data_IF_542706705105
#
_entry.id   IF_542706705105
#
_cell.length_a   1.000
_cell.length_b   1.000
_cell.length_c   1.000
_cell.angle_alpha   90.00
_cell.angle_beta   90.00
_cell.angle_gamma   90.00
#
_symmetry.space_group_name_H-M   'P 1'
#
loop_
_entity.id
_entity.type
_entity.pdbx_description
1 polymer ?
#
# COMPACT_ATOMS: atom_id res chain seq x y z
N UNK A 1 20.23 9.72 -2.46
CA UNK A 1 20.59 9.34 -1.55
C UNK A 1 21.51 8.76 -0.90
N UNK A 2 23.05 8.53 -0.08
CA UNK A 2 23.77 8.37 0.11
C UNK A 2 24.03 7.32 0.86
N UNK A 3 25.12 6.22 0.66
CA UNK A 3 25.57 5.63 2.31
C UNK A 3 25.29 5.89 3.55
N UNK A 4 25.94 7.31 3.66
CA UNK A 4 25.82 7.81 5.41
C UNK A 4 24.50 8.25 5.91
N UNK A 5 23.92 8.67 5.08
CA UNK A 5 22.04 9.33 5.09
C UNK A 5 21.59 7.69 5.42
N UNK A 6 21.83 6.86 4.86
CA UNK A 6 20.81 5.87 4.74
C UNK A 6 21.23 4.70 6.24
N UNK A 7 22.81 5.04 6.38
CA UNK A 7 23.24 4.52 7.67
C UNK A 7 22.66 5.15 9.21
N UNK A 8 22.61 6.19 8.50
CA UNK A 8 22.11 7.58 9.60
C UNK A 8 20.31 6.76 9.79
N UNK A 9 19.49 6.58 8.57
CA UNK A 9 18.15 6.65 8.73
C UNK A 9 17.98 4.66 9.84
N UNK A 10 19.06 3.91 9.26
CA UNK A 10 18.93 2.56 9.58
C UNK A 10 19.04 2.58 11.04
N UNK A 11 20.34 3.27 11.63
CA UNK A 11 20.39 3.31 13.04
C UNK A 11 19.37 4.28 13.94
N UNK A 12 18.44 5.15 13.64
CA UNK A 12 17.62 6.05 13.98
C UNK A 12 16.09 6.15 14.08
N UNK A 13 15.99 6.03 12.72
CA UNK A 13 13.94 5.69 11.90
C UNK A 13 13.79 5.18 12.74
N UNK A 14 12.46 4.68 13.56
CA UNK A 14 11.86 3.70 14.25
C UNK A 14 11.56 2.78 13.45
N UNK A 15 10.52 3.22 11.83
CA UNK A 15 10.30 2.01 10.87
C UNK A 15 11.41 1.17 10.43
N UNK A 16 12.76 1.77 10.36
CA UNK A 16 14.02 0.63 9.70
C UNK A 16 14.36 0.18 11.17
N UNK A 17 14.65 0.17 12.14
CA UNK A 17 14.70 -0.24 13.09
C UNK A 17 13.86 -0.94 13.48
N UNK A 18 12.56 -0.99 13.21
CA UNK A 18 11.24 -1.98 13.80
C UNK A 18 11.73 -3.28 13.19
N UNK A 19 11.83 -2.49 11.70
CA UNK A 19 11.92 -3.87 10.16
C UNK A 19 13.07 -4.62 10.45
N UNK A 20 14.26 -3.87 11.58
CA UNK A 20 15.47 -4.93 11.57
C UNK A 20 15.49 -5.37 12.96
N UNK A 21 14.18 -5.53 13.50
CA UNK A 21 14.25 -5.66 14.83
C UNK A 21 14.70 -7.30 14.56
N UNK A 22 14.92 -8.49 16.09
CA UNK A 22 14.82 -9.58 16.02
C UNK A 22 13.77 -10.18 16.00
N UNK A 23 12.96 -10.06 16.74
CA UNK A 23 11.88 -10.16 17.12
C UNK A 23 10.82 -9.32 16.17
N UNK A 24 10.81 -8.67 15.31
CA UNK A 24 9.86 -7.92 14.29
C UNK A 24 8.61 -8.42 13.95
N UNK A 25 8.53 -9.73 13.48
CA UNK A 25 7.33 -10.47 13.39
C UNK A 25 6.08 -10.77 14.62
N UNK A 26 6.77 -10.76 15.73
CA UNK A 26 5.98 -10.84 17.33
C UNK A 26 5.33 -9.31 17.32
N UNK A 27 6.35 -8.20 17.15
CA UNK A 27 6.20 -6.69 17.57
C UNK A 27 4.63 -6.26 16.12
N UNK A 28 5.20 -7.16 14.88
CA UNK A 28 4.63 -6.15 13.61
C UNK A 28 3.33 -7.16 13.84
N UNK A 29 2.99 -8.68 13.76
CA UNK A 29 2.00 -9.18 14.41
C UNK A 29 0.84 -8.63 15.10
N UNK A 30 1.54 -8.23 16.45
CA UNK A 30 0.63 -8.21 16.85
C UNK A 30 0.11 -7.02 17.31
N UNK A 31 1.26 -5.72 17.02
CA UNK A 31 0.17 -4.28 16.48
C UNK A 31 -0.29 -4.16 15.57
N UNK A 32 -0.05 -4.56 14.18
CA UNK A 32 -1.23 -5.22 13.37
C UNK A 32 -2.39 -5.51 13.75
N UNK A 33 -2.49 -6.46 14.29
CA UNK A 33 -4.15 -7.15 14.69
C UNK A 33 -4.92 -6.13 16.31
N UNK A 34 -3.87 -5.43 16.82
CA UNK A 34 -4.46 -4.55 17.91
C UNK A 34 -5.03 -3.56 17.66
N UNK A 35 -4.13 -2.55 16.60
CA UNK A 35 -4.26 -1.11 16.48
C UNK A 35 -4.91 -0.90 15.08
N UNK A 36 -4.16 -1.82 13.96
CA UNK A 36 -4.44 -1.47 12.70
C UNK A 36 -5.59 -1.67 11.92
N UNK A 37 -5.60 -3.47 12.02
CA UNK A 37 -6.64 -4.15 11.65
C UNK A 37 -7.95 -3.67 11.73
N UNK A 38 -8.25 -3.40 13.57
CA UNK A 38 -9.54 -2.99 13.87
C UNK A 38 -9.81 -1.37 13.79
N UNK A 39 -8.87 -0.12 13.41
CA UNK A 39 -8.53 0.92 13.65
C UNK A 39 -8.86 1.55 14.84
N UNK A 40 -7.86 0.69 15.80
CA UNK A 40 -7.83 1.35 17.40
C UNK A 40 -7.42 2.27 17.26
N UNK A 41 -7.30 3.62 17.63
CA UNK A 41 -6.07 4.66 17.67
C UNK A 41 -5.41 4.67 18.88
N UNK A 42 -6.03 4.37 20.45
CA UNK A 42 -5.45 3.97 21.39
C UNK A 42 -5.78 2.93 22.13
N UNK A 43 -4.94 2.24 22.84
CA UNK A 43 -5.17 1.44 23.86
C UNK A 43 -4.97 1.52 25.57
N UNK A 44 -5.56 1.05 26.25
CA UNK A 44 -4.94 1.30 27.97
C UNK A 44 -4.04 0.19 28.11
N UNK A 45 -3.23 0.75 28.60
CA UNK A 45 -1.52 0.04 29.10
C UNK A 45 -2.52 -1.73 29.92
N UNK A 46 -3.23 -1.81 30.34
CA UNK A 46 -3.98 -3.06 31.02
C UNK A 46 -4.53 -3.86 30.20
N UNK A 47 -5.41 -2.98 29.60
CA UNK A 47 -6.01 -3.83 28.34
C UNK A 47 -4.97 -4.53 26.90
N UNK A 48 -4.01 -3.80 27.16
CA UNK A 48 -2.62 -3.66 25.82
C UNK A 48 -2.06 -4.84 26.38
N UNK A 49 -1.21 -5.14 27.52
CA UNK A 49 -0.71 -5.97 28.48
C UNK A 49 -1.72 -7.17 28.49
N UNK A 50 -3.02 -7.43 28.30
CA UNK A 50 -4.08 -8.40 28.58
C UNK A 50 -3.59 -8.94 26.90
N UNK A 51 -3.86 -8.06 26.63
CA UNK A 51 -3.56 -8.86 24.78
C UNK A 51 -2.69 -9.49 24.31
N UNK A 52 -1.57 -9.05 24.65
CA UNK A 52 -0.21 -8.79 24.27
C UNK A 52 0.14 -10.16 25.21
N UNK A 53 -0.31 -10.38 26.53
CA UNK A 53 -0.10 -11.74 27.62
C UNK A 53 -0.79 -13.54 26.51
N UNK A 54 -1.91 -12.83 26.11
CA UNK A 54 -3.13 -14.01 25.53
C UNK A 54 -2.04 -14.39 24.07
N UNK A 55 -1.04 -13.19 23.39
CA UNK A 55 -0.87 -13.41 21.79
C UNK A 55 0.53 -14.25 22.50
N UNK A 56 1.41 -13.65 23.27
CA UNK A 56 2.73 -14.43 23.61
C UNK A 56 2.40 -15.84 24.17
N UNK A 57 1.69 -15.87 25.05
CA UNK A 57 0.72 -17.31 25.37
C UNK A 57 0.90 -18.63 23.96
N UNK A 58 0.07 -18.13 23.19
CA UNK A 58 -0.75 -18.66 21.69
C UNK A 58 1.22 -19.17 21.00
N UNK A 59 1.73 -17.85 20.87
CA UNK A 59 3.55 -17.99 20.57
C UNK A 59 4.06 -19.24 20.89
N UNK A 60 4.28 -19.09 22.54
CA UNK A 60 4.48 -20.10 23.50
C UNK A 60 4.50 -21.39 23.13
N UNK A 61 2.82 -21.88 23.34
CA UNK A 61 2.47 -22.76 22.85
C UNK A 61 3.10 -23.47 21.41
N UNK A 62 3.09 -22.53 20.22
CA UNK A 62 3.66 -23.17 19.00
C UNK A 62 4.91 -23.20 18.84
N UNK A 63 5.62 -22.76 19.40
CA UNK A 63 7.53 -21.69 19.65
C UNK A 63 7.94 -23.34 20.15
N UNK A 64 7.09 -23.43 21.77
CA UNK A 64 8.30 -23.70 22.81
C UNK A 64 8.34 -22.70 24.26
N UNK A 65 7.84 -23.13 25.04
CA UNK A 65 7.80 -22.21 26.69
C UNK A 65 9.03 -21.41 26.64
N UNK A 66 10.33 -21.70 26.37
CA UNK A 66 11.32 -20.55 26.43
C UNK A 66 11.01 -19.71 25.40
N UNK A 67 10.13 -19.26 24.69
CA UNK A 67 9.88 -18.15 23.59
C UNK A 67 9.77 -17.25 23.98
N UNK A 68 10.22 -15.59 23.97
CA UNK A 68 9.81 -14.94 24.52
C UNK A 68 9.48 -14.67 25.82
N UNK A 69 10.22 -14.73 26.75
CA UNK A 69 10.11 -15.20 28.36
C UNK A 69 9.63 -13.98 29.11
N UNK A 70 9.65 -12.85 28.18
CA UNK A 70 9.33 -11.29 28.80
C UNK A 70 8.35 -11.05 29.54
N UNK A 71 7.49 -10.39 30.31
CA UNK A 71 6.19 -10.47 30.61
C UNK A 71 5.63 -9.41 29.35
N UNK A 72 4.21 -9.13 28.89
CA UNK A 72 3.64 -8.33 28.02
C UNK A 72 4.13 -6.89 28.55
N UNK A 73 4.16 -6.49 29.93
CA UNK A 73 3.90 -4.85 30.28
C UNK A 73 5.79 -4.48 29.47
N UNK A 74 6.84 -5.31 29.80
CA UNK A 74 7.96 -5.51 29.74
C UNK A 74 8.75 -4.70 28.07
N UNK A 75 7.60 -5.79 27.29
CA UNK A 75 7.89 -5.46 26.00
C UNK A 75 7.15 -4.46 25.48
N UNK A 76 6.12 -4.13 26.28
CA UNK A 76 5.07 -2.56 25.93
C UNK A 76 6.15 -1.63 25.98
N UNK A 77 6.50 -1.59 27.43
CA UNK A 77 7.67 -0.46 27.49
C UNK A 77 8.75 -0.35 26.92
N UNK A 78 9.21 -1.63 26.57
CA UNK A 78 10.65 -1.45 25.43
C UNK A 78 10.09 -0.90 24.06
N UNK A 79 8.95 -1.64 23.91
CA UNK A 79 8.12 -0.47 22.72
C UNK A 79 8.16 0.98 22.76
N UNK A 80 7.90 1.05 23.41
CA UNK A 80 7.86 2.74 23.77
C UNK A 80 8.61 3.45 24.39
N UNK A 81 9.84 2.76 24.62
CA UNK A 81 11.00 3.55 25.39
C UNK A 81 11.84 4.29 24.04
N UNK A 82 12.55 5.41 24.43
CA UNK A 82 12.93 6.31 23.91
C UNK A 82 13.96 5.64 22.34
N UNK A 83 14.60 4.55 22.90
CA UNK A 83 15.17 3.90 21.73
C UNK A 83 14.84 3.23 20.56
N UNK A 84 13.29 2.48 21.00
CA UNK A 84 12.70 1.92 20.03
C UNK A 84 11.77 3.07 19.46
N UNK A 85 10.92 3.86 19.99
CA UNK A 85 9.58 5.02 19.70
C UNK A 85 8.20 4.64 18.94
N UNK A 86 8.27 3.05 18.72
CA UNK A 86 7.30 2.13 18.01
C UNK A 86 5.89 2.44 18.69
N UNK A 87 5.83 2.42 19.75
CA UNK A 87 4.62 3.24 20.61
C UNK A 87 4.85 3.87 21.41
N UNK A 88 3.95 5.28 21.61
CA UNK A 88 4.27 6.47 22.60
C UNK A 88 2.93 6.27 23.77
N UNK A 89 3.76 6.37 24.77
CA UNK A 89 2.72 6.18 25.98
C UNK A 89 2.64 7.61 26.33
N UNK A 90 1.23 7.73 26.90
CA UNK A 90 0.42 9.20 27.46
C UNK A 90 -0.21 8.88 28.32
N UNK A 91 -0.72 9.70 29.22
CA UNK A 91 -1.95 9.77 29.86
C UNK A 91 -2.85 10.87 29.70
N UNK A 92 -4.13 9.92 28.94
CA UNK A 92 -5.20 11.17 28.74
C UNK A 92 -5.60 12.03 29.56
N UNK A 93 -5.95 13.15 29.16
CA UNK A 93 -6.42 14.17 30.54
C UNK A 93 -7.85 13.98 31.61
N UNK A 94 -8.30 13.06 31.40
CA UNK A 94 -9.46 12.15 32.31
C UNK A 94 -9.13 11.16 33.03
N UNK A 95 -7.68 10.89 32.58
CA UNK A 95 -7.77 8.84 33.12
C UNK A 95 -5.93 9.12 33.63
N UNK A 96 -6.09 9.02 34.70
CA UNK A 96 -4.75 8.17 35.48
C UNK A 96 -3.75 7.18 34.95
N UNK A 97 -4.58 6.26 34.44
CA UNK A 97 -4.09 5.17 33.64
C UNK A 97 -3.05 5.39 32.37
N UNK A 98 -1.56 5.16 31.95
CA UNK A 98 -1.56 5.37 30.78
C UNK A 98 -1.95 4.81 29.72
N UNK A 99 -1.99 5.24 28.58
CA UNK A 99 -2.47 4.69 27.14
C UNK A 99 -1.15 4.57 25.89
N UNK A 100 -1.51 3.80 25.20
CA UNK A 100 -0.69 3.68 23.93
C UNK A 100 -1.22 3.88 22.86
N UNK A 101 -0.63 4.30 21.82
CA UNK A 101 -0.81 4.69 20.26
C UNK A 101 0.55 4.26 19.59
N UNK A 102 0.36 4.02 18.25
CA UNK A 102 1.20 3.64 17.32
C UNK A 102 1.59 4.80 16.65
N UNK A 103 3.32 4.75 16.67
CA UNK A 103 3.91 5.61 16.31
C UNK A 103 3.88 6.02 15.22
N UNK A 104 3.53 7.24 14.32
CA UNK A 104 3.64 7.03 12.26
C UNK A 104 4.17 6.32 11.88
N UNK A 105 5.91 6.42 12.77
CA UNK A 105 6.56 5.72 11.79
C UNK A 105 6.55 4.21 12.05
N UNK A 106 6.11 3.80 12.68
CA UNK A 106 5.41 2.44 13.46
C UNK A 106 4.52 2.02 12.37
N UNK A 107 3.49 2.46 11.94
CA UNK A 107 2.38 2.41 11.43
C UNK A 107 2.74 2.54 9.66
N UNK A 108 3.75 3.12 9.40
CA UNK A 108 4.28 3.29 7.74
C UNK A 108 5.18 2.25 7.75
N UNK A 109 5.65 1.22 8.52
CA UNK A 109 6.82 0.21 8.28
C UNK A 109 5.47 -1.43 8.21
N UNK A 110 4.34 -1.04 9.11
CA UNK A 110 3.46 -2.05 9.19
C UNK A 110 2.43 -2.55 7.99
N UNK A 111 1.98 -0.77 7.57
CA UNK A 111 1.39 -0.85 6.58
C UNK A 111 2.21 -1.64 5.42
N UNK A 112 3.53 -1.00 4.95
CA UNK A 112 4.40 -1.68 3.87
C UNK A 112 4.40 -2.93 4.16
N UNK A 113 4.57 -3.27 4.97
CA UNK A 113 4.54 -4.81 5.45
C UNK A 113 3.50 -5.50 4.86
N UNK A 114 2.19 -4.95 5.38
CA UNK A 114 0.88 -5.47 4.90
C UNK A 114 0.62 -5.45 3.04
N UNK A 115 0.93 -4.48 2.75
CA UNK A 115 1.29 -4.10 0.98
C UNK A 115 2.34 -5.51 0.60
N UNK A 116 2.80 -6.01 0.89
CA UNK A 116 3.84 -7.12 0.39
C UNK A 116 3.06 -8.58 0.01
N UNK A 117 1.83 -8.49 0.95
CA UNK A 117 1.16 -9.77 0.75
C UNK A 117 0.13 -9.41 -0.29
N UNK A 118 0.48 -9.35 -1.79
CA UNK A 118 0.19 -8.93 -3.53
C UNK A 118 -1.32 -8.81 -3.03
N UNK A 119 -1.77 -8.17 -3.10
CA UNK A 119 -3.38 -7.81 -3.27
C UNK A 119 -3.47 -8.07 -5.03
N UNK A 120 -3.79 -8.88 -5.75
CA UNK A 120 -4.16 -8.93 -7.19
C UNK A 120 -4.99 -7.11 -7.57
N UNK A 121 -4.42 -6.52 -7.80
CA UNK A 121 -4.55 -6.11 -9.33
C UNK A 121 -5.71 -4.62 -8.94
N UNK A 122 -5.75 -4.21 -7.96
CA UNK A 122 -7.05 -3.41 -7.56
C UNK A 122 -6.63 -1.73 -8.31
N UNK A 123 -5.33 -1.88 -8.72
CA UNK A 123 -4.68 -0.38 -9.63
C UNK A 123 -5.05 -1.08 -10.83
N UNK A 124 -5.62 -2.24 -11.44
CA UNK A 124 -6.25 -2.57 -13.01
C UNK A 124 -7.01 -1.39 -13.25
N UNK A 125 -8.07 -1.42 -12.00
CA UNK A 125 -9.69 -0.76 -13.26
C UNK A 125 -9.24 0.69 -13.91
N UNK A 126 -9.00 1.53 -12.98
CA UNK A 126 -7.69 3.00 -13.12
C UNK A 126 -7.29 2.83 -14.31
N UNK A 127 -6.12 1.59 -14.76
CA UNK A 127 -5.47 1.78 -15.68
C UNK A 127 -6.43 1.24 -16.89
N UNK A 128 -6.79 0.11 -16.76
CA UNK A 128 -7.59 -0.62 -17.74
C UNK A 128 -8.67 0.50 -18.19
N UNK A 129 -9.22 1.63 -17.56
CA UNK A 129 -10.06 2.50 -17.63
C UNK A 129 -9.07 3.64 -18.65
N UNK A 130 -7.85 4.33 -18.08
CA UNK A 130 -6.91 4.96 -19.30
C UNK A 130 -6.67 4.24 -20.87
N UNK A 131 -6.51 3.03 -20.26
CA UNK A 131 -6.41 2.27 -21.84
C UNK A 131 -7.49 2.06 -22.59
N UNK A 132 -8.84 2.24 -21.82
CA UNK A 132 -10.10 2.29 -22.80
C UNK A 132 -10.32 3.80 -23.05
N UNK A 133 -9.99 4.64 -22.41
CA UNK A 133 -10.10 5.97 -22.66
C UNK A 133 -9.51 6.16 -23.90
N UNK A 134 -7.82 6.02 -23.83
CA UNK A 134 -6.82 5.62 -24.74
C UNK A 134 -7.19 5.34 -26.20
N UNK A 135 -7.77 3.75 -26.09
CA UNK A 135 -8.58 3.32 -27.05
C UNK A 135 -10.04 4.02 -27.77
N UNK A 136 -10.55 4.38 -26.99
CA UNK A 136 -11.49 5.72 -27.19
C UNK A 136 -11.13 6.73 -28.20
N UNK A 137 -9.89 7.49 -27.41
CA UNK A 137 -9.47 8.45 -28.73
C UNK A 137 -8.94 8.09 -29.93
N UNK A 138 -8.17 6.82 -29.75
CA UNK A 138 -7.58 5.97 -31.02
C UNK A 138 -8.99 5.93 -32.15
N UNK A 139 -9.76 5.03 -31.54
CA UNK A 139 -11.10 4.89 -32.19
C UNK A 139 -11.77 6.18 -32.52
N UNK A 140 -11.69 7.37 -32.06
CA UNK A 140 -12.45 8.62 -32.51
C UNK A 140 -11.36 9.57 -33.74
N UNK A 141 -9.89 8.90 -33.32
CA UNK A 141 -9.23 9.78 -34.55
C UNK A 141 -9.38 8.77 -35.79
N UNK A 142 -9.68 7.72 -35.56
CA UNK A 142 -9.98 6.22 -36.72
C UNK A 142 -11.56 6.48 -37.45
N UNK A 143 -12.60 7.14 -36.33
CA UNK A 143 -13.78 7.34 -37.28
C UNK A 143 -13.79 7.97 -38.15
N UNK A 144 -14.22 6.70 -39.22
CA UNK A 144 -14.72 7.32 -40.43
C UNK A 144 -16.03 7.78 -40.68
N UNK A 145 -16.94 8.39 -39.87
CA UNK A 145 -18.19 8.47 -40.22
C UNK A 145 -18.31 10.21 -39.99
N UNK A 146 -18.35 10.66 -40.83
CA UNK A 146 -18.61 12.00 -40.13
C UNK A 146 -19.64 12.61 -39.46
N UNK A 147 -20.85 12.18 -39.74
CA UNK A 147 -22.22 12.61 -38.62
C UNK A 147 -21.67 11.97 -37.30
N UNK A 148 -20.86 11.04 -36.56
CA UNK A 148 -21.09 10.80 -35.42
C UNK A 148 -19.81 11.98 -35.07
N UNK A 149 -18.79 12.18 -35.80
CA UNK A 149 -17.62 12.84 -35.58
C UNK A 149 -17.99 14.66 -35.13
N UNK A 150 -19.27 14.65 -36.10
CA UNK A 150 -19.81 16.30 -35.80
C UNK A 150 -20.77 15.84 -34.72
N UNK A 151 -21.48 15.23 -34.14
CA UNK A 151 -22.68 15.11 -33.02
C UNK A 151 -21.58 15.36 -31.73
N UNK A 152 -20.15 14.85 -31.70
CA UNK A 152 -19.04 14.59 -30.64
C UNK A 152 -18.44 16.23 -30.73
N UNK A 153 -18.08 16.70 -32.03
CA UNK A 153 -17.21 18.10 -32.06
C UNK A 153 -18.40 19.06 -31.52
N UNK A 154 -20.00 18.89 -32.08
CA UNK A 154 -21.13 19.60 -31.02
C UNK A 154 -21.30 19.34 -29.31
N UNK A 155 -20.79 18.39 -29.09
CA UNK A 155 -20.92 18.11 -27.41
C UNK A 155 -19.50 18.97 -26.99
N UNK A 156 -18.67 18.89 -27.74
CA UNK A 156 -17.55 19.68 -26.92
C UNK A 156 -17.61 21.15 -26.95
N UNK A 157 -18.21 21.40 -27.87
CA UNK A 157 -18.43 23.17 -28.71
C UNK A 157 -19.46 23.51 -26.99
N UNK A 158 -20.76 22.68 -27.22
CA UNK A 158 -21.28 23.24 -26.28
C UNK A 158 -20.76 22.92 -24.30
N UNK A 159 -19.98 22.15 -24.11
CA UNK A 159 -19.31 21.97 -23.27
C UNK A 159 -18.35 23.43 -22.67
N UNK A 160 -17.47 23.95 -24.14
CA UNK A 160 -16.27 24.99 -24.09
C UNK A 160 -17.32 26.50 -23.79
N UNK A 161 -18.51 26.16 -24.46
CA UNK A 161 -19.72 26.95 -24.62
C UNK A 161 -19.98 27.79 -23.07
N UNK A 162 -20.31 26.57 -22.16
CA UNK A 162 -20.44 26.59 -21.05
C UNK A 162 -19.35 27.03 -19.83
N UNK A 163 -18.21 26.50 -20.59
CA UNK A 163 -17.42 26.95 -19.79
C UNK A 163 -16.87 28.53 -19.47
N UNK A 164 -16.83 28.87 -21.11
CA UNK A 164 -16.73 30.22 -21.72
C UNK A 164 -17.83 31.33 -20.97
N UNK A 165 -18.99 30.69 -21.19
CA UNK A 165 -20.34 31.90 -20.35
C UNK A 165 -19.90 31.71 -18.78
N UNK A 166 -19.52 30.49 -18.26
CA UNK A 166 -18.86 30.98 -16.62
C UNK A 166 -17.56 32.05 -16.40
N UNK A 167 -16.71 31.57 -17.02
CA UNK A 167 -15.51 33.05 -17.13
C UNK A 167 -16.07 34.06 -17.77
N UNK A 168 -17.05 34.69 -18.52
CA UNK A 168 -17.20 35.43 -18.93
C UNK A 168 -18.25 36.14 -17.36
N UNK A 169 -19.04 35.56 -17.00
CA UNK A 169 -19.87 35.68 -15.58
C UNK A 169 -18.54 35.49 -14.13
N UNK A 170 -17.72 36.14 -14.43
CA UNK A 170 -16.63 36.64 -13.64
C UNK A 170 -16.73 35.34 -12.44
N UNK A 171 -16.62 34.16 -12.95
CA UNK A 171 -16.52 33.08 -12.38
C UNK A 171 -15.12 32.11 -12.68
N UNK A 172 -13.80 32.53 -12.73
CA UNK A 172 -12.61 32.05 -12.40
C UNK A 172 -12.18 31.05 -11.39
N UNK A 173 -12.66 29.61 -11.97
CA UNK A 173 -12.16 28.98 -11.01
C UNK A 173 -10.40 28.82 -11.36
N UNK A 174 -9.94 29.40 -10.77
CA UNK A 174 -7.97 29.51 -10.12
C UNK A 174 -8.06 28.26 -9.10
N UNK A 175 -6.74 27.45 -9.62
CA UNK A 175 -6.25 26.65 -8.47
C UNK A 175 -5.61 27.54 -7.55
N UNK A 176 -5.77 27.57 -6.25
CA UNK A 176 -5.46 28.43 -5.56
C UNK A 176 -3.44 27.45 -5.02
N UNK A 177 -2.70 28.81 -4.93
CA UNK A 177 -1.08 27.82 -4.95
C UNK A 177 -1.11 26.97 -3.98
N UNK A 178 -2.13 26.25 -3.00
CA UNK A 178 -1.96 25.18 -2.09
C UNK A 178 -2.36 24.16 -3.09
N UNK A 179 -3.55 24.02 -3.78
CA UNK A 179 -3.66 23.12 -4.51
C UNK A 179 -2.98 22.52 -5.90
N UNK A 180 -2.41 23.77 -6.28
CA UNK A 180 -1.66 23.59 -7.10
C UNK A 180 -0.12 22.52 -6.93
N UNK A 181 0.34 23.04 -5.60
CA UNK A 181 1.95 22.40 -4.78
C UNK A 181 1.05 20.63 -4.68
N UNK A 182 0.05 20.72 -4.33
CA UNK A 182 -0.57 19.54 -3.91
C UNK A 182 -0.87 18.35 -5.28
N UNK A 183 -1.39 18.74 -6.19
CA UNK A 183 -1.68 19.05 -7.58
C UNK A 183 -0.17 18.08 -8.21
N UNK A 184 0.75 19.06 -8.20
CA UNK A 184 2.19 18.67 -8.80
C UNK A 184 3.10 17.47 -7.98
N UNK A 185 2.59 17.49 -6.58
CA UNK A 185 3.05 16.73 -5.53
C UNK A 185 2.14 15.10 -5.76
N UNK A 186 0.93 15.19 -6.37
CA UNK A 186 0.32 13.90 -6.24
C UNK A 186 0.79 13.16 -8.11
N UNK A 187 1.15 14.24 -9.37
CA UNK A 187 1.73 14.01 -10.33
C UNK A 187 3.25 13.22 -10.03
N UNK A 188 4.04 13.60 -9.25
CA UNK A 188 5.37 13.19 -8.86
C UNK A 188 5.17 11.46 -8.45
N UNK A 189 4.51 11.42 -7.50
CA UNK A 189 4.19 10.21 -6.75
C UNK A 189 3.55 9.29 -7.90
N UNK A 190 2.79 9.30 -8.57
CA UNK A 190 1.68 8.51 -9.13
C UNK A 190 2.95 8.15 -10.35
N UNK A 191 3.46 9.01 -10.96
CA UNK A 191 4.55 8.81 -11.82
C UNK A 191 5.62 7.59 -11.13
N UNK A 192 6.57 8.20 -10.27
CA UNK A 192 7.31 7.27 -9.80
C UNK A 192 6.67 5.60 -9.02
N UNK A 193 5.23 5.91 -9.01
CA UNK A 193 4.20 4.46 -8.33
C UNK A 193 4.67 3.94 -10.32
N UNK A 194 3.92 4.73 -10.95
CA UNK A 194 4.13 3.70 -12.46
C UNK A 194 5.36 2.96 -13.17
N UNK A 195 6.27 3.58 -12.76
CA UNK A 195 7.95 3.09 -13.28
C UNK A 195 8.22 1.95 -12.11
N UNK A 196 7.58 1.84 -10.57
CA UNK A 196 7.72 0.67 -9.89
C UNK A 196 7.18 0.06 -10.40
N UNK A 197 5.74 0.51 -10.84
CA UNK A 197 4.99 -0.94 -11.42
C UNK A 197 5.33 -1.63 -12.49
N UNK A 198 5.96 -0.83 -13.36
CA UNK A 198 6.42 -1.38 -14.69
C UNK A 198 7.51 -2.74 -14.17
N UNK A 199 8.25 -2.26 -13.34
CA UNK A 199 9.58 -3.35 -12.54
C UNK A 199 8.85 -4.46 -11.96
N UNK A 200 7.38 -4.59 -11.20
CA UNK A 200 6.93 -5.31 -11.06
C UNK A 200 5.87 -6.16 -11.68
N UNK A 201 5.62 -5.53 -13.13
CA UNK A 201 4.86 -6.65 -14.18
C UNK A 201 6.40 -7.32 -14.52
N UNK A 202 7.65 -6.72 -14.82
CA UNK A 202 8.27 -7.51 -15.48
C UNK A 202 8.94 -8.30 -14.47
N UNK A 203 8.64 -8.56 -13.19
CA UNK A 203 9.25 -9.70 -12.28
C UNK A 203 7.97 -10.53 -12.46
N UNK A 204 6.75 -10.37 -12.37
CA UNK A 204 5.65 -10.89 -12.25
C UNK A 204 5.84 -11.92 -13.81
N UNK A 205 6.44 -11.18 -15.22
CA UNK A 205 6.41 -12.30 -15.94
C UNK A 205 7.90 -12.58 -16.05
N UNK A 206 8.84 -12.37 -15.54
CA UNK A 206 10.24 -13.91 -14.83
C UNK A 206 9.48 -14.72 -14.07
N UNK A 207 8.89 -14.04 -12.95
CA UNK A 207 7.80 -15.54 -12.14
C UNK A 207 7.11 -16.62 -12.99
N UNK A 208 6.47 -15.97 -13.84
CA UNK A 208 5.81 -16.83 -14.81
C UNK A 208 6.81 -17.41 -15.78
N UNK A 209 7.76 -17.30 -16.57
CA UNK A 209 8.28 -17.58 -17.34
C UNK A 209 9.48 -18.90 -16.50
N UNK A 210 9.50 -18.21 -15.71
CA UNK A 210 10.25 -19.73 -14.34
C UNK A 210 9.26 -20.96 -14.38
N UNK A 211 7.91 -20.39 -13.52
CA UNK A 211 6.99 -21.44 -13.38
C UNK A 211 6.87 -22.34 -14.83
N UNK A 212 6.62 -21.46 -15.86
CA UNK A 212 6.57 -22.65 -17.34
C UNK A 212 7.53 -23.12 -17.70
N UNK A 213 8.90 -22.51 -17.33
CA UNK A 213 10.06 -23.84 -17.75
C UNK A 213 10.21 -24.81 -16.64
N UNK A 214 10.12 -24.70 -15.33
CA UNK A 214 9.62 -25.71 -14.52
C UNK A 214 8.84 -26.70 -14.61
N UNK A 215 7.63 -26.42 -15.02
CA UNK A 215 6.44 -27.37 -15.38
C UNK A 215 6.73 -27.84 -16.68
N UNK A 216 7.24 -27.28 -17.83
CA UNK A 216 7.74 -27.90 -19.20
C UNK A 216 9.04 -28.82 -19.36
N UNK A 217 9.59 -28.81 -18.16
CA UNK A 217 10.54 -29.71 -17.61
C UNK A 217 10.18 -30.75 -16.82
N UNK A 218 8.87 -30.98 -16.22
CA UNK A 218 8.24 -32.12 -15.45
C UNK A 218 7.30 -32.44 -16.67
N UNK A 219 7.20 -32.14 -17.94
CA UNK A 219 5.83 -32.28 -18.46
C UNK A 219 6.12 -33.22 -19.70
N UNK A 220 5.29 -34.69 -19.84
CA UNK A 220 5.56 -35.94 -20.65
C UNK A 220 4.90 -35.63 -21.74
N UNK A 221 3.52 -34.50 -21.75
CA UNK A 221 2.62 -34.22 -22.53
C UNK A 221 3.20 -33.76 -24.19
N UNK A 222 1.69 -33.31 -24.67
CA UNK A 222 2.15 -32.21 -26.12
C UNK A 222 2.31 -30.52 -26.14
N UNK A 223 2.75 -29.90 -26.61
CA UNK A 223 3.15 -28.79 -26.73
C UNK A 223 1.68 -28.27 -26.54
N UNK A 224 0.50 -28.14 -26.78
CA UNK A 224 -0.28 -27.29 -26.95
C UNK A 224 -1.21 -27.36 -25.67
N UNK A 225 -1.13 -28.52 -25.15
CA UNK A 225 -1.85 -28.86 -23.77
C UNK A 225 -1.02 -28.06 -22.63
N UNK A 226 0.00 -27.61 -22.67
CA UNK A 226 0.69 -26.72 -21.93
C UNK A 226 0.25 -25.39 -21.71
N UNK A 227 0.26 -25.00 -23.03
CA UNK A 227 -0.58 -23.66 -23.19
C UNK A 227 -2.05 -23.49 -22.71
N UNK A 228 -2.96 -23.96 -23.01
CA UNK A 228 -4.59 -24.21 -22.65
C UNK A 228 -4.17 -24.08 -20.80
N UNK A 229 -3.14 -24.77 -20.41
CA UNK A 229 -3.89 -25.15 -18.85
C UNK A 229 -2.74 -24.18 -18.14
N UNK A 230 -1.37 -23.38 -18.66
CA UNK A 230 -1.11 -22.23 -18.14
C UNK A 230 -1.77 -20.77 -18.04
N UNK A 231 -2.34 -20.71 -19.39
CA UNK A 231 -3.88 -19.61 -19.64
C UNK A 231 -4.60 -19.78 -19.08
N UNK A 232 -5.09 -21.44 -18.89
CA UNK A 232 -6.62 -21.34 -18.30
C UNK A 232 -6.93 -20.93 -17.19
N UNK A 233 -5.68 -21.27 -16.13
CA UNK A 233 -6.01 -21.15 -14.69
C UNK A 233 -6.60 -19.18 -14.52
N UNK A 234 -5.95 -18.36 -15.29
CA UNK A 234 -6.04 -17.06 -15.15
C UNK A 234 -7.25 -16.08 -15.26
N UNK A 235 -8.24 -17.10 -15.29
CA UNK A 235 -9.79 -16.73 -15.41
C UNK A 235 -10.48 -16.71 -13.99
N UNK A 236 -10.35 -16.90 -13.00
CA UNK A 236 -11.20 -17.21 -11.62
C UNK A 236 -10.57 -16.46 -10.42
#
# INVERSE_FOLDING_TARGET
MDYDYLTGLRSNHPAWRLLNAEHAPLVIGFLHRTFIRPNVRASSEEELAAQLDDYLHHLRERLGEAAFPRQAKEYLNDWAGDTRGWLRRYYPPDSDEPHFDLSSACEQAVQWLAGLDRRPFVGAESRIRLVFDLLREIAHETESDPAARIAELERRRDAIDEAIARVDAGRLMLMEPTQLRERVLQIADTARALLADFRQVEQNFRDLDRQVRDRIATWDGSKGEILDEVFGESDD
#
